data_IF_306932220406
#
_entry.id   IF_306932220406
#
_cell.length_a   1.000
_cell.length_b   1.000
_cell.length_c   1.000
_cell.angle_alpha   90.00
_cell.angle_beta   90.00
_cell.angle_gamma   90.00
#
_symmetry.space_group_name_H-M   'P 1'
#
loop_
_entity.id
_entity.type
_entity.pdbx_description
1 polymer ?
#
# COMPACT_ATOMS: atom_id res chain seq x y z
N UNK A 1 -12.84 -20.44 -35.24
CA UNK A 1 -13.47 -20.62 -33.68
C UNK A 1 -12.84 -21.50 -32.97
N UNK A 2 -11.84 -21.46 -32.52
CA UNK A 2 -11.14 -22.34 -31.48
C UNK A 2 -11.16 -21.91 -29.95
N UNK A 3 -12.37 -21.98 -29.27
CA UNK A 3 -12.46 -21.89 -28.10
C UNK A 3 -11.34 -22.80 -27.00
N UNK A 4 -10.37 -21.89 -26.34
CA UNK A 4 -9.55 -22.16 -25.51
C UNK A 4 -10.30 -22.56 -23.98
N UNK A 5 -10.25 -23.54 -23.48
CA UNK A 5 -10.69 -23.73 -22.30
C UNK A 5 -9.96 -22.79 -21.17
N UNK A 6 -11.14 -22.07 -20.40
CA UNK A 6 -10.54 -21.21 -19.30
C UNK A 6 -10.28 -21.92 -18.09
N UNK A 7 -8.96 -21.45 -17.29
CA UNK A 7 -8.76 -21.27 -15.85
C UNK A 7 -9.38 -22.04 -14.92
N UNK A 8 -9.35 -23.38 -14.45
CA UNK A 8 -9.89 -24.09 -13.49
C UNK A 8 -8.91 -24.41 -12.79
N UNK A 9 -7.88 -24.06 -12.28
CA UNK A 9 -6.92 -24.96 -11.16
C UNK A 9 -6.78 -24.08 -10.27
N UNK A 10 -7.10 -23.12 -9.72
CA UNK A 10 -7.19 -22.57 -8.47
C UNK A 10 -7.79 -23.61 -7.26
N UNK A 11 -9.00 -23.82 -7.67
CA UNK A 11 -9.75 -24.46 -6.54
C UNK A 11 -9.20 -25.83 -6.28
N UNK A 12 -8.97 -26.63 -7.26
CA UNK A 12 -8.58 -27.77 -6.76
C UNK A 12 -7.20 -27.41 -5.70
N UNK A 13 -6.41 -26.89 -6.31
CA UNK A 13 -4.72 -26.79 -5.60
C UNK A 13 -4.87 -26.07 -3.59
N UNK A 14 -6.23 -25.21 -3.50
CA UNK A 14 -6.61 -25.10 -2.16
C UNK A 14 -7.13 -26.02 -1.10
N UNK A 15 -7.71 -26.96 -1.59
CA UNK A 15 -8.81 -28.01 -1.39
C UNK A 15 -7.78 -29.72 -1.00
N UNK A 16 -6.25 -29.41 -1.79
CA UNK A 16 -5.27 -30.15 -1.71
C UNK A 16 -4.49 -29.77 -0.58
N UNK A 17 -4.10 -28.60 -0.55
CA UNK A 17 -3.34 -28.52 0.05
C UNK A 17 -4.17 -28.46 1.96
N UNK A 18 -5.45 -28.16 2.01
CA UNK A 18 -6.33 -28.43 3.20
C UNK A 18 -6.11 -30.11 4.38
N UNK A 19 -6.20 -30.50 2.93
CA UNK A 19 -6.50 -32.31 3.56
C UNK A 19 -4.96 -32.61 3.72
N UNK A 20 -3.69 -32.28 2.99
CA UNK A 20 -2.13 -32.47 3.44
C UNK A 20 -1.93 -31.32 4.69
N UNK A 21 -2.54 -30.30 4.94
CA UNK A 21 -2.60 -29.64 6.16
C UNK A 21 -2.97 -30.73 7.42
N UNK A 22 -4.32 -31.15 7.18
CA UNK A 22 -5.04 -32.02 7.64
C UNK A 22 -4.03 -33.20 8.50
N UNK A 23 -3.74 -34.12 7.25
CA UNK A 23 -2.57 -34.69 7.83
C UNK A 23 -1.37 -34.77 8.61
N UNK A 24 -0.55 -33.44 8.12
CA UNK A 24 0.48 -33.79 8.98
C UNK A 24 0.31 -32.86 10.95
N UNK A 25 -0.96 -32.61 10.81
CA UNK A 25 -1.65 -32.82 12.11
C UNK A 25 -1.66 -33.80 12.95
N UNK A 26 -1.92 -35.14 12.36
CA UNK A 26 -1.77 -36.66 12.67
C UNK A 26 -1.01 -37.54 12.50
N UNK A 27 0.56 -35.75 12.51
CA UNK A 27 1.67 -36.77 12.24
C UNK A 27 2.33 -37.50 11.00
N UNK A 28 1.68 -37.70 10.00
CA UNK A 28 2.18 -37.59 8.56
C UNK A 28 3.34 -37.06 8.11
N UNK A 29 4.58 -37.26 8.04
CA UNK A 29 5.40 -37.18 7.40
C UNK A 29 5.64 -36.84 5.98
N UNK A 30 5.23 -37.65 5.25
CA UNK A 30 5.54 -38.18 4.06
C UNK A 30 4.56 -36.56 3.26
N UNK A 31 2.51 -36.13 3.82
CA UNK A 31 2.60 -34.93 3.77
C UNK A 31 3.16 -34.20 4.11
N UNK A 32 3.90 -33.70 5.08
CA UNK A 32 4.94 -32.57 5.06
C UNK A 32 5.67 -32.54 4.43
N UNK A 33 6.69 -33.35 4.48
CA UNK A 33 7.76 -33.12 3.30
C UNK A 33 6.86 -33.22 1.93
N UNK A 34 5.72 -33.66 1.43
CA UNK A 34 4.91 -33.08 0.48
C UNK A 34 4.81 -31.81 0.51
N UNK A 35 3.97 -30.71 1.15
CA UNK A 35 3.83 -29.49 1.10
C UNK A 35 5.33 -28.83 1.06
N UNK A 36 6.23 -29.51 1.81
CA UNK A 36 7.71 -28.59 1.38
C UNK A 36 7.96 -28.33 -0.02
N UNK A 37 7.29 -29.57 -0.38
CA UNK A 37 8.42 -29.84 -1.92
C UNK A 37 7.36 -28.84 -3.29
N UNK A 38 6.01 -28.72 -3.12
CA UNK A 38 5.15 -28.54 -4.06
C UNK A 38 5.30 -27.19 -3.78
N UNK A 39 5.09 -26.67 -2.71
CA UNK A 39 4.98 -24.63 -1.87
C UNK A 39 6.68 -24.24 -1.99
N UNK A 40 7.45 -24.86 -2.88
CA UNK A 40 8.86 -24.89 -2.92
C UNK A 40 8.59 -23.59 -3.92
N UNK A 41 8.28 -23.18 -5.40
CA UNK A 41 8.36 -21.97 -5.75
C UNK A 41 7.62 -20.91 -5.21
N UNK A 42 6.74 -21.26 -3.44
CA UNK A 42 6.21 -20.18 -3.18
C UNK A 42 7.38 -19.31 -1.87
N UNK A 43 8.04 -20.75 -1.33
CA UNK A 43 9.06 -20.33 -0.12
C UNK A 43 10.24 -19.28 -0.53
N UNK A 44 10.44 -19.49 -2.66
CA UNK A 44 11.53 -18.83 -3.00
C UNK A 44 11.06 -17.44 -3.16
N UNK A 45 9.66 -16.99 -3.96
CA UNK A 45 9.02 -15.95 -4.08
C UNK A 45 9.07 -15.04 -2.55
N UNK A 46 8.60 -16.02 -1.13
CA UNK A 46 8.59 -14.84 -0.08
C UNK A 46 9.71 -14.61 0.02
N UNK A 47 11.05 -15.15 -0.17
CA UNK A 47 12.23 -15.16 0.43
C UNK A 47 12.56 -13.81 -0.47
N UNK A 48 12.33 -14.32 -1.74
CA UNK A 48 13.01 -12.76 -2.68
C UNK A 48 12.04 -12.08 -2.38
N UNK A 49 10.64 -11.79 -1.81
CA UNK A 49 10.47 -10.48 -1.93
C UNK A 49 10.98 -10.06 -0.15
N UNK A 50 11.32 -10.65 0.35
CA UNK A 50 11.93 -9.98 2.12
C UNK A 50 12.99 -9.57 1.94
N UNK A 51 14.05 -10.03 0.89
CA UNK A 51 15.67 -9.94 0.29
C UNK A 51 15.12 -8.62 -0.65
N UNK A 52 14.40 -8.31 -1.72
CA UNK A 52 14.68 -7.62 -2.64
C UNK A 52 15.24 -8.05 -3.94
N UNK A 53 15.77 -9.30 -3.67
CA UNK A 53 16.67 -9.82 -4.12
C UNK A 53 15.93 -11.31 -5.05
N UNK A 54 16.60 -12.17 -6.43
CA UNK A 54 16.24 -13.46 -6.40
C UNK A 54 17.25 -14.28 -5.65
N UNK A 55 16.59 -15.21 -4.78
CA UNK A 55 17.00 -15.85 -3.83
C UNK A 55 17.74 -17.31 -4.52
N UNK A 56 18.45 -18.19 -4.88
CA UNK A 56 18.89 -19.01 -5.33
C UNK A 56 19.15 -20.40 -4.31
N UNK A 57 18.55 -21.46 -4.45
CA UNK A 57 18.57 -22.48 -3.97
C UNK A 57 19.50 -23.29 -3.91
N UNK A 58 20.41 -23.70 -2.88
CA UNK A 58 21.21 -24.32 -2.67
C UNK A 58 22.75 -23.84 -2.60
N UNK A 59 22.46 -22.32 -2.94
CA UNK A 59 23.28 -21.29 -2.51
C UNK A 59 23.40 -19.96 -1.48
N UNK A 60 22.30 -19.51 -1.40
CA UNK A 60 22.15 -18.62 -0.41
C UNK A 60 21.02 -19.55 0.87
N UNK A 61 22.03 -18.95 1.95
CA UNK A 61 21.73 -19.29 3.19
C UNK A 61 19.75 -18.97 3.35
N UNK A 62 19.75 -17.46 2.95
CA UNK A 62 18.15 -17.19 3.26
C UNK A 62 17.40 -18.10 2.89
N UNK A 63 17.31 -18.86 1.97
CA UNK A 63 16.65 -19.79 1.03
C UNK A 63 16.38 -21.06 1.93
N UNK A 64 17.26 -21.77 3.02
CA UNK A 64 17.69 -22.58 4.02
C UNK A 64 16.50 -22.04 5.08
N UNK A 65 16.69 -21.15 5.65
CA UNK A 65 15.83 -20.02 6.85
C UNK A 65 14.76 -19.92 6.15
N UNK A 66 14.16 -19.67 4.73
CA UNK A 66 12.62 -19.45 4.71
C UNK A 66 12.23 -20.78 4.43
N UNK A 67 12.92 -21.72 4.04
CA UNK A 67 12.54 -23.09 4.30
C UNK A 67 12.10 -23.66 4.85
N UNK A 68 12.78 -23.66 6.47
CA UNK A 68 12.58 -23.77 7.67
C UNK A 68 11.46 -23.22 8.81
N UNK A 69 11.44 -21.50 8.22
CA UNK A 69 10.42 -20.57 8.64
C UNK A 69 8.93 -21.28 7.70
N UNK A 70 9.09 -22.14 6.76
CA UNK A 70 8.06 -22.23 6.22
C UNK A 70 7.20 -23.60 7.00
N UNK A 71 8.38 -24.69 7.67
CA UNK A 71 8.34 -25.90 8.02
C UNK A 71 7.77 -25.32 9.16
N UNK A 72 8.40 -24.73 10.06
CA UNK A 72 7.81 -24.10 11.14
C UNK A 72 6.06 -23.67 11.29
N UNK A 73 5.88 -23.01 9.98
CA UNK A 73 4.27 -22.36 9.39
C UNK A 73 3.77 -23.78 9.86
N UNK A 74 3.69 -24.68 9.18
CA UNK A 74 2.84 -25.85 8.71
C UNK A 74 2.48 -26.23 10.13
N UNK A 75 3.43 -26.42 11.31
CA UNK A 75 3.69 -26.68 11.99
C UNK A 75 2.68 -26.04 13.34
N UNK A 76 2.63 -24.67 13.41
CA UNK A 76 1.73 -24.05 13.79
C UNK A 76 0.35 -23.35 13.50
N UNK A 77 0.54 -24.08 12.20
CA UNK A 77 -0.85 -23.32 11.50
C UNK A 77 -1.89 -23.56 12.23
N UNK A 78 -3.27 -23.32 12.25
CA UNK A 78 -4.59 -23.47 13.52
C UNK A 78 -5.56 -23.36 12.12
N UNK A 79 -6.31 -24.30 11.52
CA UNK A 79 -6.84 -24.52 10.61
C UNK A 79 -8.55 -23.61 11.07
N UNK A 80 -8.44 -23.90 12.71
CA UNK A 80 -9.89 -23.32 12.90
C UNK A 80 -9.76 -21.09 13.01
N UNK A 81 -8.60 -21.44 13.04
CA UNK A 81 -8.80 -19.42 12.50
C UNK A 81 -9.04 -18.58 11.35
N UNK A 82 -9.58 -19.39 10.42
CA UNK A 82 -9.98 -18.94 9.07
C UNK A 82 -9.17 -17.90 8.12
N UNK A 83 -8.01 -17.82 8.29
CA UNK A 83 -6.77 -17.34 7.60
C UNK A 83 -6.02 -18.32 6.71
N UNK A 84 -5.96 -17.72 5.36
CA UNK A 84 -4.97 -18.63 4.64
C UNK A 84 -3.61 -18.48 5.02
N UNK A 85 -3.64 -20.30 4.63
CA UNK A 85 -2.46 -21.01 5.35
C UNK A 85 -1.37 -20.06 4.83
N UNK A 86 -1.47 -19.60 3.56
CA UNK A 86 -0.22 -18.96 2.42
C UNK A 86 -0.22 -17.89 3.09
N UNK A 87 -0.76 -16.84 3.70
CA UNK A 87 -0.95 -15.76 4.13
C UNK A 87 -0.01 -15.71 5.48
N UNK A 88 -0.33 -16.73 6.18
CA UNK A 88 0.27 -17.19 7.27
C UNK A 88 1.74 -17.29 7.17
N UNK A 89 2.06 -18.65 6.66
CA UNK A 89 3.72 -18.96 6.30
C UNK A 89 4.10 -17.94 5.33
N UNK A 90 3.85 -16.82 4.75
CA UNK A 90 4.61 -15.81 4.16
C UNK A 90 5.06 -14.85 5.12
N UNK A 91 3.99 -14.41 6.13
CA UNK A 91 4.82 -13.68 7.46
C UNK A 91 5.44 -14.30 8.18
N UNK A 92 5.45 -15.58 8.38
CA UNK A 92 6.55 -16.28 9.45
C UNK A 92 7.86 -16.25 8.60
N UNK A 93 7.70 -16.41 7.57
CA UNK A 93 8.80 -16.60 6.49
C UNK A 93 9.61 -14.87 5.80
N UNK A 94 9.19 -14.00 6.15
CA UNK A 94 9.53 -12.66 6.31
C UNK A 94 9.99 -12.26 7.78
N UNK A 95 9.14 -12.55 8.73
CA UNK A 95 9.92 -12.58 10.15
C UNK A 95 11.49 -13.34 10.39
N UNK A 96 11.11 -14.73 9.88
CA UNK A 96 12.02 -15.05 10.20
C UNK A 96 13.68 -14.59 9.61
N UNK A 97 13.07 -14.61 8.78
CA UNK A 97 14.34 -13.71 7.82
C UNK A 97 15.00 -12.12 7.87
N UNK A 98 14.08 -11.63 8.31
CA UNK A 98 14.33 -10.58 9.06
C UNK A 98 14.65 -10.38 10.57
N UNK A 99 14.75 -11.55 11.36
CA UNK A 99 15.49 -11.99 12.71
C UNK A 99 16.65 -12.32 12.28
N UNK A 100 17.13 -13.09 11.09
CA UNK A 100 18.39 -13.94 10.24
C UNK A 100 19.26 -12.88 10.15
N UNK A 101 18.41 -11.85 9.58
CA UNK A 101 19.27 -10.62 9.27
C UNK A 101 19.83 -9.67 10.38
N UNK A 102 18.86 -9.20 11.48
CA UNK A 102 19.48 -9.14 12.54
C UNK A 102 20.51 -9.20 13.61
N UNK A 103 20.45 -10.79 13.32
CA UNK A 103 21.60 -11.82 13.96
C UNK A 103 22.70 -12.02 13.51
N UNK A 104 22.35 -12.19 12.27
CA UNK A 104 23.95 -11.76 11.15
C UNK A 104 24.78 -10.21 11.76
N UNK A 105 23.87 -9.65 11.89
CA UNK A 105 24.25 -7.56 12.38
C UNK A 105 24.89 -8.00 13.52
N UNK A 106 23.98 -8.62 14.78
CA UNK A 106 24.63 -8.36 15.90
C UNK A 106 26.04 -9.16 15.93
N UNK A 107 25.77 -10.72 15.24
CA UNK A 107 27.13 -10.97 15.24
C UNK A 107 28.45 -10.76 14.55
N UNK A 108 28.22 -9.42 13.45
CA UNK A 108 28.97 -9.17 12.62
C UNK A 108 29.61 -7.45 13.38
N UNK A 109 29.45 -7.33 14.37
CA UNK A 109 30.19 -5.83 14.89
C UNK A 109 32.01 -6.56 15.18
N UNK A 110 31.91 -7.86 14.86
CA UNK A 110 33.24 -8.06 14.58
C UNK A 110 34.03 -8.58 13.25
N UNK A 111 33.04 -8.66 12.10
CA UNK A 111 33.27 -9.11 10.81
C UNK A 111 33.65 -7.91 9.60
N UNK A 112 34.86 -7.94 8.73
CA UNK A 112 34.77 -6.61 8.15
C UNK A 112 34.04 -6.38 6.86
N UNK A 113 34.01 -5.15 6.95
CA UNK A 113 32.62 -4.49 5.63
C UNK A 113 32.43 -5.40 4.33
N UNK A 114 33.53 -6.51 3.69
CA UNK A 114 33.42 -6.83 2.76
C UNK A 114 32.71 -8.14 1.80
N UNK A 115 31.88 -8.82 2.93
CA UNK A 115 30.76 -9.30 2.86
C UNK A 115 29.93 -9.46 2.18
N UNK A 116 29.38 -7.85 2.14
CA UNK A 116 28.21 -7.24 1.76
C UNK A 116 28.31 -6.55 0.59
N UNK A 117 29.57 -6.63 0.00
CA UNK A 117 29.98 -6.00 -1.51
C UNK A 117 29.61 -5.85 -1.98
N UNK A 118 28.49 -5.51 -3.59
CA UNK A 118 28.66 -6.08 -4.67
C UNK A 118 28.90 -5.00 -5.52
N UNK A 119 29.86 -5.58 -6.36
CA UNK A 119 30.15 -4.66 -7.79
C UNK A 119 28.44 -4.03 -8.44
N UNK A 120 28.65 -2.93 -8.49
CA UNK A 120 27.62 -2.44 -9.69
C UNK A 120 28.26 -2.45 -11.16
N UNK A 121 27.18 -1.83 -11.87
CA UNK A 121 27.65 -2.21 -13.54
C UNK A 121 28.97 -1.17 -13.70
N UNK A 122 29.21 -0.07 -12.93
CA UNK A 122 30.32 0.39 -13.01
C UNK A 122 31.66 -0.05 -12.50
N UNK A 123 31.66 -1.31 -11.94
CA UNK A 123 32.60 -2.15 -11.28
C UNK A 123 32.60 -1.45 -9.44
N UNK A 124 31.73 -0.60 -9.02
CA UNK A 124 31.84 -0.17 -7.70
C UNK A 124 31.65 -1.06 -6.72
N UNK A 125 32.32 -1.16 -5.81
CA UNK A 125 31.85 -2.16 -4.63
C UNK A 125 31.13 -1.33 -3.49
N UNK A 126 29.39 -2.07 -3.32
CA UNK A 126 28.03 -1.25 -2.53
C UNK A 126 27.83 -2.35 -1.59
N UNK A 127 27.75 -1.70 -0.49
CA UNK A 127 26.90 -2.45 0.71
C UNK A 127 25.09 -2.43 0.20
N UNK A 128 24.87 -3.57 -0.16
CA UNK A 128 23.61 -4.32 -0.88
C UNK A 128 22.28 -3.46 0.24
N UNK A 129 22.66 -3.86 1.91
CA UNK A 129 21.57 -3.95 2.74
C UNK A 129 21.48 -2.18 3.12
N UNK A 130 22.22 -1.36 2.64
CA UNK A 130 22.37 -0.16 2.81
C UNK A 130 22.27 0.97 2.12
N UNK A 131 22.44 0.07 0.72
CA UNK A 131 21.49 0.58 -0.75
C UNK A 131 20.15 0.38 -0.87
N UNK A 132 19.33 -0.56 -0.61
CA UNK A 132 18.30 -1.11 -0.31
C UNK A 132 17.82 -0.05 1.22
N UNK A 133 18.05 0.32 1.78
CA UNK A 133 17.87 0.88 2.74
C UNK A 133 17.83 2.46 3.10
N UNK A 134 19.08 3.00 1.99
CA UNK A 134 18.99 3.92 1.21
C UNK A 134 17.68 4.07 0.36
N UNK A 135 17.39 3.32 -0.60
CA UNK A 135 16.65 3.57 -1.57
C UNK A 135 15.08 3.62 -1.32
N UNK A 136 14.78 2.74 -0.04
CA UNK A 136 13.36 3.04 0.83
C UNK A 136 13.27 4.11 1.36
N UNK A 137 14.33 5.08 2.25
CA UNK A 137 14.60 5.94 2.72
C UNK A 137 14.46 7.27 1.67
N UNK A 138 15.14 7.21 0.86
CA UNK A 138 15.20 8.33 -0.38
C UNK A 138 13.56 8.10 -1.00
N UNK A 139 13.24 7.22 -1.34
CA UNK A 139 11.54 6.93 -2.28
C UNK A 139 10.61 7.55 -1.33
N UNK A 140 10.71 7.24 0.27
CA UNK A 140 9.90 7.77 1.54
C UNK A 140 10.02 9.37 1.13
N UNK A 141 11.24 9.79 1.33
CA UNK A 141 11.55 11.00 1.11
C UNK A 141 11.16 11.75 0.33
N UNK A 142 11.32 11.35 -0.90
CA UNK A 142 10.99 11.91 -1.97
C UNK A 142 9.29 11.94 -2.18
N UNK A 143 8.69 10.72 -1.63
CA UNK A 143 7.22 10.89 -1.81
C UNK A 143 6.65 12.05 -0.88
N UNK A 144 7.75 12.01 0.41
CA UNK A 144 7.27 13.12 1.32
C UNK A 144 7.51 14.63 0.75
N UNK A 145 8.30 14.32 0.00
CA UNK A 145 8.43 15.79 -0.27
C UNK A 145 7.41 16.38 -1.59
N UNK A 146 7.07 15.64 -2.32
CA UNK A 146 5.98 15.17 -3.34
C UNK A 146 4.51 16.02 -2.43
N UNK A 147 4.72 15.49 -1.73
CA UNK A 147 3.36 15.56 -0.54
C UNK A 147 3.70 16.83 -0.03
N UNK A 148 4.38 17.75 0.83
CA UNK A 148 4.96 18.97 0.77
C UNK A 148 4.78 19.61 -0.25
N UNK A 149 4.96 19.53 -1.43
CA UNK A 149 4.94 20.44 -2.20
C UNK A 149 3.40 20.69 -2.96
N UNK A 150 2.40 19.71 -2.40
CA UNK A 150 0.88 19.58 -2.93
C UNK A 150 -0.03 20.38 -1.90
N UNK A 151 0.86 20.08 -0.91
CA UNK A 151 0.48 21.02 0.35
C UNK A 151 0.58 22.80 0.44
N UNK A 152 2.06 22.88 0.25
CA UNK A 152 2.53 24.34 -0.02
C UNK A 152 1.32 24.79 -1.23
N UNK A 153 1.22 24.43 -2.06
CA UNK A 153 0.45 24.66 -3.66
C UNK A 153 -1.06 24.69 -2.76
N UNK A 154 -1.35 23.82 -2.69
CA UNK A 154 -3.06 23.73 -2.14
C UNK A 154 -3.22 25.19 -1.09
N UNK A 155 -2.58 25.18 -0.06
CA UNK A 155 -2.21 26.59 0.97
C UNK A 155 -2.18 27.62 0.42
N UNK A 156 -1.54 27.91 -1.02
CA UNK A 156 -1.46 28.99 -1.78
C UNK A 156 -2.82 29.24 -2.41
N UNK A 157 -3.38 28.16 -3.29
CA UNK A 157 -4.72 28.60 -3.96
C UNK A 157 -5.59 28.55 -2.98
N UNK A 158 -5.48 27.64 -1.26
CA UNK A 158 -6.75 28.51 -0.39
C UNK A 158 -6.64 29.81 0.07
N UNK A 159 -5.52 30.31 0.24
CA UNK A 159 -5.32 31.72 0.42
C UNK A 159 -6.04 32.82 -0.47
N UNK A 160 -5.85 32.62 -1.82
CA UNK A 160 -6.41 33.64 -3.17
C UNK A 160 -7.98 33.22 -2.72
N UNK A 161 -8.64 32.12 -1.91
CA UNK A 161 -10.17 32.42 -1.34
C UNK A 161 -10.03 32.81 -0.08
N UNK A 162 -9.29 33.24 0.69
CA UNK A 162 -9.40 33.85 1.94
C UNK A 162 -9.50 32.62 3.19
N UNK A 163 -9.20 31.81 2.84
CA UNK A 163 -9.58 30.16 3.95
C UNK A 163 -8.12 30.03 4.17
N UNK A 164 -7.55 29.72 5.46
CA UNK A 164 -6.46 29.19 5.86
C UNK A 164 -6.57 27.89 6.12
N UNK A 165 -5.60 26.78 6.07
CA UNK A 165 -5.26 25.65 6.47
C UNK A 165 -5.77 25.11 7.90
N UNK A 166 -5.80 26.42 8.40
CA UNK A 166 -5.88 25.32 10.25
C UNK A 166 -7.44 25.61 10.19
N UNK A 167 -8.17 26.94 9.57
CA UNK A 167 -9.78 27.17 9.57
C UNK A 167 -10.65 25.89 9.14
N UNK A 168 -10.03 25.72 7.38
CA UNK A 168 -10.58 24.62 6.81
C UNK A 168 -10.66 23.16 7.55
N UNK A 169 -9.73 22.69 8.40
CA UNK A 169 -9.58 22.00 9.36
C UNK A 169 -10.72 22.07 10.75
N UNK A 170 -10.73 23.09 10.54
CA UNK A 170 -12.05 23.64 11.65
C UNK A 170 -13.59 23.45 11.39
N UNK A 171 -13.47 23.73 10.24
CA UNK A 171 -14.99 24.21 9.72
C UNK A 171 -15.43 22.63 8.71
N UNK A 172 -14.68 21.12 8.91
CA UNK A 172 -14.69 20.53 8.00
C UNK A 172 -15.41 19.67 8.77
N UNK A 173 -16.54 18.95 7.85
CA UNK A 173 -17.89 18.11 8.42
C UNK A 173 -17.42 17.01 9.17
N UNK A 174 -17.40 17.05 10.62
CA UNK A 174 -17.06 15.92 11.51
C UNK A 174 -17.68 14.45 10.93
N UNK A 175 -18.78 14.68 10.87
CA UNK A 175 -19.89 13.55 10.37
C UNK A 175 -20.29 13.50 9.00
N UNK A 176 -19.91 12.04 8.52
CA UNK A 176 -19.87 11.32 6.94
C UNK A 176 -20.85 11.90 6.05
N UNK A 177 -21.99 11.71 6.45
CA UNK A 177 -23.57 12.32 5.78
C UNK A 177 -23.15 14.05 5.03
N UNK A 178 -22.71 14.49 6.48
CA UNK A 178 -22.45 16.13 5.64
C UNK A 178 -21.17 16.15 5.10
N UNK A 179 -20.07 15.29 5.00
CA UNK A 179 -19.13 14.94 4.17
C UNK A 179 -19.32 14.71 2.54
N UNK A 180 -20.09 13.30 2.68
CA UNK A 180 -20.22 13.20 1.51
C UNK A 180 -21.28 14.18 0.24
N UNK A 181 -22.51 14.79 1.01
CA UNK A 181 -23.00 16.20 0.81
C UNK A 181 -21.94 17.34 0.09
N UNK A 182 -21.27 17.64 0.97
CA UNK A 182 -20.13 18.49 0.51
C UNK A 182 -19.39 18.01 -0.71
N UNK A 183 -18.78 16.87 -0.66
CA UNK A 183 -17.97 16.56 -1.67
C UNK A 183 -18.83 16.10 -3.11
N UNK A 184 -19.93 15.99 -2.88
CA UNK A 184 -21.13 16.09 -4.21
C UNK A 184 -21.26 17.28 -4.83
N UNK A 185 -21.58 18.29 -4.13
CA UNK A 185 -21.81 19.44 -4.29
C UNK A 185 -20.80 20.16 -5.06
N UNK A 186 -19.38 19.69 -4.50
CA UNK A 186 -17.93 19.88 -5.32
C UNK A 186 -18.01 19.68 -6.89
N UNK A 187 -18.34 18.07 -6.70
CA UNK A 187 -18.25 17.11 -8.06
C UNK A 187 -19.37 17.87 -9.18
N UNK A 188 -20.18 18.07 -8.62
CA UNK A 188 -21.54 18.46 -9.36
C UNK A 188 -21.25 20.38 -9.91
N UNK A 189 -20.36 21.05 -9.17
CA UNK A 189 -19.64 22.49 -9.13
C UNK A 189 -18.44 22.52 -10.33
N UNK A 190 -17.88 21.59 -10.39
CA UNK A 190 -16.84 21.22 -11.32
C UNK A 190 -16.97 20.36 -12.09
N UNK A 191 -18.21 19.54 -12.32
CA UNK A 191 -18.19 18.76 -13.73
C UNK A 191 -19.42 20.07 -14.39
N UNK A 192 -19.66 21.16 -14.03
CA UNK A 192 -19.86 22.26 -15.11
C UNK A 192 -19.07 24.03 -15.21
N UNK A 193 -18.99 23.63 -16.59
CA UNK A 193 -17.57 24.52 -17.19
C UNK A 193 -17.96 26.03 -16.53
N UNK A 194 -18.84 26.58 -16.54
CA UNK A 194 -19.51 27.88 -16.15
C UNK A 194 -19.42 27.81 -14.40
N UNK A 195 -20.12 27.09 -13.70
CA UNK A 195 -19.70 27.36 -12.38
C UNK A 195 -17.78 27.51 -11.60
N UNK A 196 -17.35 26.11 -12.35
CA UNK A 196 -16.37 26.26 -12.18
C UNK A 196 -15.35 27.60 -12.56
N UNK A 197 -15.20 28.12 -13.96
CA UNK A 197 -15.19 29.53 -14.21
C UNK A 197 -15.15 30.42 -13.41
N UNK A 198 -16.50 30.76 -12.97
CA UNK A 198 -17.18 31.57 -12.15
C UNK A 198 -16.65 31.25 -10.84
N UNK A 199 -16.14 29.88 -10.04
CA UNK A 199 -15.41 30.09 -8.83
C UNK A 199 -14.10 30.44 -8.89
N UNK A 200 -13.18 30.28 -10.13
CA UNK A 200 -12.27 30.66 -10.03
C UNK A 200 -11.62 32.35 -10.23
N UNK A 201 -12.73 32.61 -11.09
CA UNK A 201 -12.90 34.03 -11.70
C UNK A 201 -12.88 35.00 -10.54
N UNK A 202 -14.26 34.49 -9.95
CA UNK A 202 -14.67 35.60 -8.54
C UNK A 202 -14.78 34.82 -7.46
N UNK A 203 -13.50 34.37 -7.15
CA UNK A 203 -13.42 33.39 -6.44
C UNK A 203 -13.99 33.11 -5.23
N UNK A 204 -15.43 32.71 -5.24
CA UNK A 204 -16.67 32.51 -4.76
C UNK A 204 -17.74 32.03 -5.04
N UNK A 205 -17.95 31.13 -4.32
CA UNK A 205 -19.40 29.75 -4.63
C UNK A 205 -20.66 30.55 -5.63
N UNK A 206 -20.94 29.87 -6.46
CA UNK A 206 -22.14 30.36 -7.54
C UNK A 206 -23.64 30.03 -6.69
N UNK A 207 -23.66 30.11 -5.51
CA UNK A 207 -25.16 29.25 -4.97
C UNK A 207 -26.05 29.48 -5.62
N UNK A 208 -26.28 30.65 -6.02
CA UNK A 208 -28.04 30.62 -6.98
C UNK A 208 -27.59 29.79 -8.22
N UNK A 209 -26.75 29.31 -8.90
CA UNK A 209 -26.58 28.75 -10.30
C UNK A 209 -26.26 27.23 -9.37
N UNK A 210 -25.70 27.31 -9.01
CA UNK A 210 -25.16 25.40 -8.09
C UNK A 210 -27.00 25.09 -7.72
N UNK A 211 -27.42 26.02 -6.70
CA UNK A 211 -28.50 25.56 -6.32
C UNK A 211 -29.37 24.61 -7.76
N UNK A 212 -29.72 24.77 -8.79
CA UNK A 212 -30.14 24.22 -10.23
C UNK A 212 -29.49 22.64 -10.44
N UNK A 213 -28.43 22.55 -10.10
CA UNK A 213 -27.45 21.26 -10.29
C UNK A 213 -27.62 20.01 -8.85
N UNK A 214 -27.95 20.67 -7.27
CA UNK A 214 -27.78 19.92 -6.38
C UNK A 214 -29.21 20.04 -5.45
N UNK A 215 -29.95 18.55 -5.26
CA UNK A 215 -30.46 18.53 -4.26
C UNK A 215 -30.42 19.30 -2.99
N UNK A 216 -29.70 19.71 -2.48
CA UNK A 216 -29.20 20.32 -0.98
C UNK A 216 -29.47 21.65 -0.46
N UNK A 217 -30.10 21.74 0.63
CA UNK A 217 -30.71 23.18 0.75
C UNK A 217 -29.74 23.95 0.64
N UNK A 218 -30.09 25.20 1.04
CA UNK A 218 -29.11 27.04 0.47
C UNK A 218 -28.79 26.54 1.54
N UNK A 219 -29.10 27.13 2.83
CA UNK A 219 -28.32 26.76 3.95
C UNK A 219 -27.38 25.97 3.97
N UNK A 220 -27.60 24.58 4.14
CA UNK A 220 -26.35 23.97 3.99
C UNK A 220 -25.64 24.23 3.24
N UNK A 221 -25.60 23.98 2.23
CA UNK A 221 -24.05 24.75 1.02
C UNK A 221 -23.72 26.03 1.59
N UNK A 222 -24.85 26.92 2.03
CA UNK A 222 -23.98 28.06 2.59
C UNK A 222 -23.07 27.94 3.67
N UNK A 223 -23.56 27.06 4.88
CA UNK A 223 -22.50 26.66 6.16
C UNK A 223 -21.49 25.74 6.16
N UNK A 224 -21.42 25.11 4.70
CA UNK A 224 -20.16 24.24 4.20
C UNK A 224 -19.23 25.16 3.17
N UNK A 225 -20.07 26.26 3.06
CA UNK A 225 -19.49 27.30 1.64
C UNK A 225 -17.75 26.76 1.64
N UNK A 226 -16.62 26.82 2.35
CA UNK A 226 -15.35 26.97 2.09
C UNK A 226 -14.96 25.57 2.41
N UNK A 227 -15.23 24.88 2.71
CA UNK A 227 -15.26 23.72 2.85
C UNK A 227 -15.41 23.15 1.43
N UNK A 228 -16.99 23.06 0.41
CA UNK A 228 -17.20 23.16 -0.34
C UNK A 228 -16.05 23.56 -1.83
N UNK A 229 -15.89 24.63 -1.36
CA UNK A 229 -14.57 25.69 -2.46
C UNK A 229 -13.17 24.77 -2.39
N UNK A 230 -12.99 24.45 -1.19
CA UNK A 230 -11.81 23.42 -0.83
C UNK A 230 -11.49 22.58 -1.66
N UNK A 231 -12.73 21.34 -1.23
CA UNK A 231 -13.10 20.45 -2.48
C UNK A 231 -12.69 20.85 -3.72
N UNK A 232 -13.42 21.53 -4.02
CA UNK A 232 -13.79 21.95 -5.59
C UNK A 232 -12.14 22.40 -6.31
N UNK A 233 -11.20 22.89 -5.64
CA UNK A 233 -10.25 23.41 -5.62
C UNK A 233 -9.24 22.13 -5.84
N UNK A 234 -9.14 20.80 -4.90
CA UNK A 234 -8.60 19.73 -4.80
C UNK A 234 -8.81 19.03 -6.24
N UNK A 235 -10.25 19.21 -6.46
CA UNK A 235 -10.54 18.27 -7.63
C UNK A 235 -10.52 19.17 -9.18
N UNK A 236 -10.20 20.52 -8.93
CA UNK A 236 -9.79 21.38 -10.36
C UNK A 236 -8.35 20.97 -10.85
N UNK A 237 -7.92 21.07 -9.56
CA UNK A 237 -6.55 21.42 -9.53
C UNK A 237 -5.54 19.22 -9.76
N UNK A 238 -4.42 19.22 -10.29
CA UNK A 238 -3.53 18.12 -10.33
C UNK A 238 -3.02 18.16 -9.16
N UNK A 239 -4.02 17.12 -7.88
CA UNK A 239 -3.57 16.75 -6.54
C UNK A 239 -3.45 15.53 -6.31
N UNK A 240 -3.10 14.48 -6.76
CA UNK A 240 -2.83 13.20 -6.56
C UNK A 240 -2.76 12.73 -5.38
N UNK A 241 -2.30 13.37 -3.90
CA UNK A 241 -1.85 12.56 -3.21
C UNK A 241 -3.19 13.57 -2.03
N UNK A 242 -3.14 14.43 -2.30
CA UNK A 242 -4.75 15.14 -1.76
C UNK A 242 -5.66 14.45 -1.94
N UNK A 243 -5.92 14.31 -3.08
CA UNK A 243 -7.50 13.00 -3.53
C UNK A 243 -7.82 12.28 -2.59
N UNK A 244 -6.72 11.29 -2.55
CA UNK A 244 -7.13 10.09 -1.41
C UNK A 244 -6.88 10.63 -0.04
N UNK A 245 -7.61 11.36 0.18
CA UNK A 245 -7.68 12.14 1.59
C UNK A 245 -9.51 12.50 1.86
N UNK A 246 -9.89 12.21 0.65
CA UNK A 246 -11.49 13.10 0.51
C UNK A 246 -12.15 12.04 -0.28
N UNK A 247 -11.71 10.69 -0.52
CA UNK A 247 -12.19 9.75 -1.31
C UNK A 247 -12.27 8.52 -0.29
#
# INVERSE_FOLDING_TARGET
>A
MGILPFRRKKADETTDLHQLLTRTRSGDEEARNQILRDYIPFVAKSASQATGRYIRRGQDDEFSVALTAFNEAIERYDLDRGTSFLAFADTVIKRRLIDYFRSKQANRRDLPFSDFEVEDEEDNVINYVEVQKSVELHHKQVESDARREEIMRFTMMLSDFEISMEELVDISPKHQDARENAIDVAKALVSQPELRDYLITKKSLPLKALMNHVAVSRKTIERQRKYIIAVSLILIGDFDMLQDYIT
#
